data_IF_785906974091
#
_entry.id   IF_785906974091
#
_cell.length_a   1.000
_cell.length_b   1.000
_cell.length_c   1.000
_cell.angle_alpha   90.00
_cell.angle_beta   90.00
_cell.angle_gamma   90.00
#
_symmetry.space_group_name_H-M   'P 1'
#
loop_
_entity.id
_entity.type
_entity.pdbx_description
1 polymer ?
#
# COMPACT_ATOMS: atom_id res chain seq x y z
N UNK A 1 -13.41 -6.94 -10.03
CA UNK A 1 -12.93 -6.68 -8.85
C UNK A 1 -11.12 -6.40 -9.06
N UNK A 2 -10.79 -5.07 -8.71
CA UNK A 2 -9.55 -5.27 -9.16
C UNK A 2 -8.45 -6.36 -7.86
N UNK A 3 -7.10 -6.38 -8.28
CA UNK A 3 -6.47 -6.67 -6.86
C UNK A 3 -5.91 -5.54 -6.48
N UNK A 4 -5.73 -5.68 -4.65
CA UNK A 4 -5.09 -4.26 -4.35
C UNK A 4 -3.77 -4.79 -3.09
N UNK A 5 -2.99 -4.50 -3.39
CA UNK A 5 -2.10 -4.48 -2.22
C UNK A 5 -1.90 -2.95 -1.17
N UNK A 6 -2.14 -2.93 0.13
CA UNK A 6 -2.48 -2.11 0.84
C UNK A 6 -1.72 -1.82 1.96
N UNK A 7 -0.79 -0.55 2.35
CA UNK A 7 0.07 -0.37 3.32
C UNK A 7 -1.10 0.81 4.45
N UNK A 8 -1.27 0.16 5.37
CA UNK A 8 -1.74 0.54 6.49
C UNK A 8 -0.58 1.39 7.75
N UNK A 9 0.01 3.14 7.11
CA UNK A 9 0.58 3.77 8.12
C UNK A 9 -0.02 4.32 9.01
N UNK A 10 1.19 4.32 10.41
CA UNK A 10 0.60 4.64 11.75
C UNK A 10 1.59 5.96 11.89
N UNK A 11 2.52 6.18 11.29
CA UNK A 11 2.89 7.94 11.07
C UNK A 11 2.37 9.28 10.20
N UNK A 12 2.45 9.61 11.02
CA UNK A 12 1.84 11.22 9.94
C UNK A 12 2.87 11.14 9.00
N UNK A 13 3.64 11.19 8.79
CA UNK A 13 4.49 11.62 7.71
C UNK A 13 4.31 10.96 6.40
N UNK A 14 3.94 12.01 5.71
CA UNK A 14 3.42 10.67 4.26
C UNK A 14 4.65 10.61 3.37
N UNK A 15 4.55 9.65 2.16
CA UNK A 15 5.59 9.40 1.47
C UNK A 15 5.39 10.79 0.26
N UNK A 16 6.42 10.97 -0.45
CA UNK A 16 6.69 12.06 -1.75
C UNK A 16 6.42 11.21 -2.90
N UNK A 17 5.92 11.55 -3.93
CA UNK A 17 6.00 10.60 -5.09
C UNK A 17 7.86 10.16 -5.82
N UNK A 18 8.44 11.51 -5.91
CA UNK A 18 9.36 11.49 -6.34
C UNK A 18 10.47 10.62 -5.43
N UNK A 19 10.02 9.90 -4.19
CA UNK A 19 10.95 9.39 -3.06
C UNK A 19 10.50 8.06 -3.27
N UNK A 20 9.38 7.69 -3.47
CA UNK A 20 8.70 6.30 -4.07
C UNK A 20 9.52 5.93 -5.02
N UNK A 21 9.91 6.92 -5.95
CA UNK A 21 10.21 6.53 -7.48
C UNK A 21 11.63 6.28 -7.33
N UNK A 22 12.10 7.35 -7.03
CA UNK A 22 13.95 7.04 -6.60
C UNK A 22 14.08 5.68 -5.39
N UNK A 23 13.81 5.47 -4.83
CA UNK A 23 13.47 4.24 -4.17
C UNK A 23 13.79 3.21 -5.47
N UNK A 24 12.68 2.75 -5.85
CA UNK A 24 12.63 1.64 -6.66
C UNK A 24 13.84 2.06 -8.10
N UNK A 25 14.16 3.33 -8.42
CA UNK A 25 15.53 3.43 -8.77
C UNK A 25 16.54 3.04 -8.96
N UNK A 26 16.98 3.23 -7.17
CA UNK A 26 18.05 3.36 -6.42
C UNK A 26 18.11 1.34 -6.58
N UNK A 27 17.38 0.49 -6.39
CA UNK A 27 16.90 -0.86 -6.44
C UNK A 27 17.18 -1.67 -8.08
N UNK A 28 16.94 -0.65 -9.03
CA UNK A 28 17.60 -1.09 -10.42
C UNK A 28 16.14 -1.33 -11.27
N UNK A 29 14.94 -0.89 -10.76
CA UNK A 29 14.08 -0.63 -11.40
C UNK A 29 13.93 0.54 -12.29
N UNK A 30 13.79 0.11 -13.83
CA UNK A 30 13.49 1.58 -14.56
C UNK A 30 11.84 1.96 -14.54
N UNK A 31 11.86 3.28 -13.80
CA UNK A 31 10.61 3.00 -13.46
C UNK A 31 9.94 4.65 -14.08
N UNK A 32 8.85 4.85 -14.45
CA UNK A 32 8.48 6.33 -15.11
C UNK A 32 6.67 6.63 -14.17
N UNK A 33 6.44 7.69 -14.36
CA UNK A 33 5.42 8.11 -13.26
C UNK A 33 4.72 8.76 -15.08
N UNK A 34 3.07 8.83 -14.94
CA UNK A 34 2.00 9.83 -15.67
C UNK A 34 2.47 11.31 -15.48
N UNK A 35 2.91 11.36 -14.08
CA UNK A 35 3.34 12.81 -13.65
C UNK A 35 4.37 13.63 -14.93
N UNK A 36 4.37 14.68 -14.04
CA UNK A 36 5.73 15.49 -14.73
C UNK A 36 6.41 15.67 -13.06
N UNK A 37 7.70 16.77 -13.56
CA UNK A 37 8.07 16.59 -12.35
C UNK A 37 8.12 17.78 -11.50
N UNK A 38 6.89 18.71 -11.87
CA UNK A 38 6.02 19.74 -11.07
C UNK A 38 5.27 18.67 -9.36
N UNK A 39 4.49 18.04 -10.42
CA UNK A 39 3.33 16.92 -9.77
C UNK A 39 4.10 15.69 -8.69
N UNK A 40 5.55 15.91 -8.77
CA UNK A 40 6.13 14.69 -8.74
C UNK A 40 6.42 15.21 -7.12
N UNK A 41 6.45 15.98 -6.90
CA UNK A 41 6.89 17.24 -5.70
C UNK A 41 5.78 17.38 -4.94
N UNK A 42 4.15 17.00 -5.28
CA UNK A 42 3.36 17.74 -4.66
C UNK A 42 2.98 16.63 -3.27
N UNK A 43 2.97 17.34 -2.13
CA UNK A 43 3.17 17.19 -1.44
C UNK A 43 1.54 16.40 -0.56
N UNK A 44 0.67 16.92 -1.26
CA UNK A 44 -1.10 16.31 -1.28
C UNK A 44 -1.09 15.72 -2.61
N UNK A 45 -0.28 14.76 -2.99
CA UNK A 45 -0.53 13.91 -3.64
C UNK A 45 -1.85 13.12 -3.63
N UNK A 46 -3.24 12.70 -4.35
CA UNK A 46 -3.82 11.35 -4.37
C UNK A 46 -3.76 10.26 -4.57
N UNK A 47 -2.98 9.84 -6.26
CA UNK A 47 -3.14 9.48 -6.89
C UNK A 47 -1.90 9.56 -8.31
N UNK A 48 -1.47 8.35 -8.74
CA UNK A 48 -0.60 8.53 -9.96
C UNK A 48 -0.50 6.97 -10.87
N UNK A 49 -0.13 7.28 -11.32
CA UNK A 49 0.14 6.04 -12.55
C UNK A 49 1.95 5.65 -12.51
N UNK A 50 1.89 4.52 -12.03
CA UNK A 50 3.63 3.83 -11.84
C UNK A 50 3.88 2.93 -12.93
N UNK A 51 4.78 3.57 -14.03
CA UNK A 51 4.96 3.11 -15.06
C UNK A 51 6.04 2.38 -15.08
N UNK A 52 5.94 0.86 -15.25
CA UNK A 52 7.07 0.08 -14.76
C UNK A 52 7.39 -0.84 -16.31
N UNK A 53 6.79 -0.77 -17.48
CA UNK A 53 7.21 -1.07 -18.28
C UNK A 53 6.03 -0.28 -19.27
N UNK A 54 6.42 0.15 -20.49
CA UNK A 54 5.94 0.44 -21.33
C UNK A 54 4.71 -0.03 -22.50
N UNK A 55 5.21 -1.04 -22.62
CA UNK A 55 4.20 -2.44 -22.98
C UNK A 55 2.58 -2.62 -22.41
N UNK A 56 3.03 -2.37 -20.85
CA UNK A 56 2.22 -3.23 -20.12
C UNK A 56 1.17 -1.73 -19.31
N UNK A 57 -0.13 -2.08 -18.71
CA UNK A 57 -0.39 -1.17 -17.86
C UNK A 57 -0.06 -0.53 -16.74
N UNK A 58 -0.13 0.23 -16.41
CA UNK A 58 0.85 0.99 -14.96
C UNK A 58 0.13 0.29 -13.86
N UNK A 59 0.59 0.44 -12.47
CA UNK A 59 0.04 0.14 -11.37
C UNK A 59 -0.67 1.52 -11.18
N UNK A 60 -1.71 1.40 -10.90
CA UNK A 60 -2.48 2.71 -9.71
C UNK A 60 -1.81 2.71 -8.04
N UNK A 61 -1.66 3.67 -7.96
CA UNK A 61 -1.03 4.04 -6.09
C UNK A 61 -1.71 4.92 -5.67
N UNK A 62 -2.30 4.64 -4.96
CA UNK A 62 -3.24 5.78 -4.58
C UNK A 62 -2.45 5.99 -3.15
N UNK A 63 -3.15 7.36 -2.32
CA UNK A 63 -2.87 7.89 -1.28
C UNK A 63 -4.38 8.19 -0.46
N UNK A 64 -4.34 7.25 0.67
CA UNK A 64 -6.12 7.30 0.92
C UNK A 64 -5.70 8.32 2.59
N UNK A 65 -6.16 9.21 2.98
CA UNK A 65 -5.81 9.89 4.28
C UNK A 65 -7.23 10.14 4.94
N UNK A 66 -7.30 9.26 6.33
CA UNK A 66 -7.66 9.46 7.05
C UNK A 66 -8.77 10.62 7.54
N UNK A 67 -9.83 11.03 7.29
CA UNK A 67 -10.48 12.40 7.71
C UNK A 67 -10.30 13.59 5.66
N UNK A 68 -9.65 12.97 5.09
CA UNK A 68 -9.43 13.93 4.02
C UNK A 68 -10.17 12.76 2.68
N UNK A 69 -9.71 11.68 2.67
CA UNK A 69 -10.48 10.84 1.28
C UNK A 69 -11.68 10.33 1.28
N UNK A 70 -12.84 11.13 1.47
CA UNK A 70 -14.00 10.94 1.51
C UNK A 70 -14.81 9.91 2.59
N UNK A 71 -13.89 9.54 3.48
CA UNK A 71 -14.17 8.52 4.02
C UNK A 71 -13.65 6.89 3.72
N UNK A 72 -13.24 7.04 2.75
CA UNK A 72 -12.63 5.54 2.05
C UNK A 72 -11.40 5.37 2.78
N UNK A 73 -10.45 5.81 3.68
CA UNK A 73 -9.65 5.28 4.50
C UNK A 73 -10.37 4.66 5.69
N UNK A 74 -11.69 5.44 6.46
CA UNK A 74 -11.55 4.82 7.32
C UNK A 74 -12.57 3.47 7.21
N UNK A 75 -13.78 3.70 5.45
CA UNK A 75 -14.41 2.75 5.02
C UNK A 75 -13.35 1.29 5.33
N UNK A 76 -12.48 1.45 4.58
CA UNK A 76 -11.25 0.40 4.44
C UNK A 76 -10.62 -0.16 6.01
N UNK A 77 -10.74 0.91 6.51
CA UNK A 77 -9.97 0.45 8.23
C UNK A 77 -11.15 -0.60 8.84
N UNK A 78 -12.40 -0.37 9.06
CA UNK A 78 -13.57 -0.56 9.30
C UNK A 78 -13.90 -2.13 8.64
N UNK A 79 -13.81 -1.81 7.15
CA UNK A 79 -13.83 -3.24 6.76
C UNK A 79 -13.14 -4.45 6.99
N UNK A 80 -11.62 -4.77 7.21
CA UNK A 80 -10.86 -5.09 7.57
C UNK A 80 -11.02 -4.97 9.09
N UNK A 81 -11.26 -4.02 10.17
CA UNK A 81 -11.74 -4.16 12.15
C UNK A 81 -12.80 -5.67 11.74
N UNK A 82 -13.70 -5.61 11.18
CA UNK A 82 -14.89 -6.47 11.32
C UNK A 82 -14.28 -7.45 10.65
N UNK A 83 -13.57 -7.94 9.27
CA UNK A 83 -13.23 -8.97 8.40
C UNK A 83 -12.63 -9.73 9.89
N UNK A 84 -11.36 -9.36 10.67
CA UNK A 84 -10.48 -10.04 11.72
C UNK A 84 -11.11 -10.19 12.91
N UNK A 85 -12.46 -9.38 13.26
CA UNK A 85 -13.10 -9.73 14.18
C UNK A 85 -12.36 -9.92 15.50
N UNK A 86 -13.54 -9.48 17.07
CA UNK A 86 -12.54 -9.47 18.16
C UNK A 86 -11.80 -10.64 18.43
N UNK A 87 -10.25 -10.72 18.76
CA UNK A 87 -9.48 -11.17 18.54
C UNK A 87 -9.50 -11.79 20.73
N UNK A 88 -9.36 -13.39 20.86
CA UNK A 88 -9.62 -13.62 22.06
C UNK A 88 -8.04 -13.62 22.49
N UNK A 89 -7.64 -13.89 23.87
CA UNK A 89 -6.47 -13.61 24.86
C UNK A 89 -5.15 -13.91 24.08
N UNK A 90 -5.45 -15.16 23.52
CA UNK A 90 -3.47 -15.95 23.04
C UNK A 90 -3.55 -15.57 21.06
N UNK A 91 -4.48 -14.49 20.65
CA UNK A 91 -4.41 -14.55 19.22
C UNK A 91 -3.55 -12.84 19.29
N UNK A 92 -2.14 -13.27 19.75
CA UNK A 92 -1.24 -11.64 19.26
C UNK A 92 -1.55 -11.20 17.92
N UNK A 93 -1.29 -12.04 17.19
CA UNK A 93 -1.40 -11.80 15.60
C UNK A 93 -2.26 -10.73 15.40
N UNK A 94 -3.43 -11.12 15.37
CA UNK A 94 -4.91 -10.56 15.26
C UNK A 94 -5.08 -8.61 16.44
N UNK A 95 -4.54 -9.56 17.23
CA UNK A 95 -4.30 -7.70 17.93
C UNK A 95 -3.45 -6.99 17.54
N UNK A 96 -1.94 -7.84 16.80
CA UNK A 96 -0.89 -6.90 16.37
C UNK A 96 -1.67 -5.81 14.90
N UNK A 97 -2.36 -6.75 14.34
CA UNK A 97 -3.23 -5.83 13.14
C UNK A 97 -4.14 -5.15 13.52
N UNK A 98 -4.77 -5.15 14.49
CA UNK A 98 -6.44 -4.34 14.97
C UNK A 98 -5.44 -3.52 15.55
N UNK A 99 -4.45 -3.26 16.19
CA UNK A 99 -3.76 -2.44 17.02
C UNK A 99 -2.96 -1.47 15.57
N UNK A 100 -2.43 -1.98 14.30
CA UNK A 100 -2.01 -0.94 13.58
C UNK A 100 -3.33 -0.08 12.47
N UNK A 101 -4.78 -1.07 12.24
CA UNK A 101 -5.66 -0.82 11.73
C UNK A 101 -6.35 0.73 12.61
N UNK A 102 -6.04 0.55 14.14
CA UNK A 102 -6.73 1.45 14.90
C UNK A 102 -5.22 2.84 14.93
N UNK A 103 -4.61 2.76 14.13
CA UNK A 103 -3.54 3.47 14.78
C UNK A 103 -3.27 4.46 13.17
N UNK A 104 -3.54 4.00 11.78
CA UNK A 104 -3.57 4.33 10.24
C UNK A 104 -3.94 5.49 10.47
N UNK A 105 -3.49 6.54 9.95
CA UNK A 105 -3.02 7.98 9.52
C UNK A 105 -3.82 7.93 8.23
N UNK A 106 -3.06 7.10 7.10
CA UNK A 106 -3.27 6.96 5.89
C UNK A 106 -2.92 5.84 5.23
N UNK A 107 -3.68 5.16 3.93
CA UNK A 107 -3.45 4.08 3.40
C UNK A 107 -2.89 4.53 2.24
N UNK A 108 -1.17 3.51 1.92
CA UNK A 108 -1.21 3.58 0.48
C UNK A 108 -1.39 2.65 -0.20
N UNK A 109 -2.41 2.61 -1.17
CA UNK A 109 -3.20 1.25 -2.17
C UNK A 109 -2.37 1.16 -3.64
N UNK A 110 -2.23 -0.40 -3.96
CA UNK A 110 -1.44 -0.46 -5.43
C UNK A 110 -2.26 -1.16 -6.04
N UNK A 111 -3.10 -0.83 -6.87
CA UNK A 111 -3.99 -1.50 -7.98
C UNK A 111 -3.32 -2.13 -8.78
N UNK A 112 -3.56 -3.54 -9.13
CA UNK A 112 -2.82 -4.49 -9.95
C UNK A 112 -3.69 -4.50 -10.83
N UNK A 113 -3.14 -4.38 -12.26
CA UNK A 113 -3.83 -4.84 -13.56
C UNK A 113 -3.71 -6.30 -13.72
N UNK A 114 -4.30 -7.27 -12.83
CA UNK A 114 -3.99 -8.82 -12.95
C UNK A 114 -4.19 -9.57 -14.43
N UNK A 115 -5.06 -8.58 -15.43
CA UNK A 115 -4.69 -9.55 -16.58
C UNK A 115 -3.73 -9.41 -17.66
N UNK A 116 -3.15 -8.12 -17.01
CA UNK A 116 -1.84 -7.74 -18.31
C UNK A 116 -0.33 -7.32 -17.33
N UNK A 117 -0.71 -7.69 -16.04
CA UNK A 117 0.60 -7.66 -15.15
C UNK A 117 1.53 -8.65 -15.62
N UNK A 118 3.23 -7.97 -15.55
CA UNK A 118 4.25 -9.92 -15.52
C UNK A 118 4.77 -9.96 -14.29
N UNK A 119 5.68 -10.67 -14.17
CA UNK A 119 6.44 -10.50 -12.78
C UNK A 119 7.61 -9.61 -12.57
N UNK A 120 7.74 -9.09 -13.35
CA UNK A 120 8.21 -7.55 -12.97
C UNK A 120 7.27 -6.47 -12.36
N UNK A 121 6.09 -6.10 -13.06
CA UNK A 121 5.03 -5.69 -11.96
C UNK A 121 5.19 -5.92 -10.67
N UNK A 122 4.85 -7.43 -10.56
CA UNK A 122 4.91 -7.44 -8.94
C UNK A 122 5.80 -7.81 -7.93
N UNK A 123 7.07 -7.88 -8.57
CA UNK A 123 8.28 -7.10 -7.71
C UNK A 123 8.43 -5.79 -7.48
N UNK A 124 8.41 -5.00 -8.41
CA UNK A 124 8.04 -3.56 -8.39
C UNK A 124 6.86 -3.46 -7.26
N UNK A 125 5.55 -3.98 -6.90
CA UNK A 125 4.66 -3.75 -5.98
C UNK A 125 5.27 -4.35 -4.65
N UNK A 126 5.64 -5.19 -4.64
CA UNK A 126 6.61 -5.72 -3.46
C UNK A 126 7.51 -5.02 -2.74
N UNK A 127 8.45 -4.36 -3.75
CA UNK A 127 9.30 -3.18 -3.13
C UNK A 127 8.75 -1.89 -2.78
N UNK A 128 7.70 -1.38 -3.71
CA UNK A 128 7.27 -0.11 -3.19
C UNK A 128 6.39 -0.65 -2.03
N UNK A 129 5.62 -1.49 -1.90
CA UNK A 129 4.92 -1.91 -0.53
C UNK A 129 6.14 -2.06 0.97
N UNK A 130 7.46 -2.91 0.89
CA UNK A 130 8.29 -3.20 1.80
C UNK A 130 9.18 -1.53 1.97
N UNK A 131 9.06 -0.71 1.00
CA UNK A 131 9.82 0.45 1.29
C UNK A 131 9.17 1.72 2.14
N UNK A 132 7.82 1.59 1.59
CA UNK A 132 6.58 2.19 2.35
C UNK A 132 6.41 1.30 3.81
N UNK A 133 6.14 0.48 4.23
CA UNK A 133 5.98 -0.32 5.34
C UNK A 133 6.60 0.11 6.38
N UNK A 134 8.60 -0.27 5.92
CA UNK A 134 9.70 0.24 6.48
C UNK A 134 10.03 1.71 6.96
N UNK A 135 9.43 2.73 5.63
CA UNK A 135 10.03 3.65 6.27
C UNK A 135 8.41 4.57 6.80
N UNK A 136 7.42 3.97 6.85
CA UNK A 136 6.61 4.76 7.60
C UNK A 136 5.37 4.16 8.57
N UNK A 137 6.08 2.97 9.26
CA UNK A 137 5.64 2.41 9.71
C UNK A 137 4.42 1.49 9.54
N UNK A 138 4.46 1.41 8.62
CA UNK A 138 3.32 0.56 8.16
C UNK A 138 3.28 -1.05 8.00
N UNK A 139 1.99 -1.59 7.82
CA UNK A 139 1.61 -2.58 8.26
C UNK A 139 1.26 -3.07 6.19
N UNK A 140 1.69 -4.16 5.66
CA UNK A 140 1.06 -4.81 4.60
C UNK A 140 -0.28 -5.32 4.27
N UNK A 141 -0.93 -5.76 3.36
CA UNK A 141 -2.07 -6.47 3.04
C UNK A 141 -2.38 -6.68 2.08
N UNK A 142 -2.25 -8.09 1.71
CA UNK A 142 -2.75 -8.11 -0.15
C UNK A 142 -4.39 -9.04 -0.28
N UNK A 143 -4.66 -8.79 -0.90
CA UNK A 143 -6.08 -9.22 -1.38
C UNK A 143 -6.35 -10.73 -1.50
N UNK A 144 -7.01 -11.64 -0.79
CA UNK A 144 -7.04 -12.91 -0.95
C UNK A 144 -5.80 -13.89 0.02
N UNK A 145 -5.03 -12.58 0.59
CA UNK A 145 -4.18 -13.67 1.54
C UNK A 145 -4.06 -13.08 3.05
N UNK A 146 -3.93 -11.59 2.85
CA UNK A 146 -4.16 -11.50 4.06
C UNK A 146 -3.42 -10.09 4.38
N UNK A 147 -2.39 -9.87 5.69
CA UNK A 147 -1.71 -9.11 6.68
C UNK A 147 0.14 -9.68 6.65
N UNK A 148 0.69 -9.02 7.04
CA UNK A 148 2.04 -9.24 6.21
C UNK A 148 2.78 -8.32 7.53
N UNK A 149 3.67 -8.94 8.35
CA UNK A 149 4.78 -8.15 9.03
C UNK A 149 6.29 -8.45 8.64
N UNK A 150 7.00 -7.70 7.97
CA UNK A 150 8.14 -7.87 7.75
C UNK A 150 8.93 -9.47 6.92
N UNK A 151 7.48 -9.14 5.73
CA UNK A 151 7.52 -10.43 4.83
C UNK A 151 7.00 -11.70 5.24
N UNK A 152 6.82 -11.76 6.53
CA UNK A 152 5.85 -13.30 7.23
C UNK A 152 4.19 -12.80 6.86
N UNK A 153 3.36 -13.94 6.39
CA UNK A 153 1.90 -13.73 6.78
C UNK A 153 2.12 -14.01 7.89
N UNK A 154 1.05 -12.95 8.77
CA UNK A 154 0.50 -12.82 10.14
C UNK A 154 -0.84 -13.35 10.49
N UNK A 155 -2.02 -13.15 9.52
CA UNK A 155 -3.03 -13.39 9.86
C UNK A 155 -3.37 -13.36 8.21
N UNK A 156 -4.23 -14.69 8.53
CA UNK A 156 -5.05 -14.55 6.58
C UNK A 156 -6.31 -14.42 6.40
N UNK A 157 -6.84 -14.15 5.43
CA UNK A 157 -7.57 -13.81 4.97
C UNK A 157 -8.49 -14.66 4.13
N UNK A 158 -9.47 -15.36 4.48
CA UNK A 158 -10.20 -16.36 3.91
C UNK A 158 -11.18 -16.02 2.55
#
# INVERSE_FOLDING_TARGET
MGYYTRVFCSSKRKPKIIDLINNLKSVGFDIKSNLDEKDLENPDWTDFELIYDSERLPLLVELNEIGKSHGLAEEEVNEFLEFIGKPNFLQLNKKKVISQLNKTYYIVCIQLPITDIIDKGYDVNGELMSYVANNFSGMIQADKEGFYCNNKLIVKLE
#
